data_IF_828241628238
#
_entry.id   IF_828241628238
#
_cell.length_a   1.000
_cell.length_b   1.000
_cell.length_c   1.000
_cell.angle_alpha   90.00
_cell.angle_beta   90.00
_cell.angle_gamma   90.00
#
_symmetry.space_group_name_H-M   'P 1'
#
loop_
_entity.id
_entity.type
_entity.pdbx_description
1 polymer ?
#
# COMPACT_ATOMS: atom_id res chain seq x y z
N UNK A 1 -23.04 15.46 -17.00
CA UNK A 1 -23.38 14.88 -15.80
C UNK A 1 -23.86 15.81 -14.80
N UNK A 2 -24.06 17.08 -14.32
CA UNK A 2 -24.36 18.24 -13.71
C UNK A 2 -25.37 18.60 -14.45
N UNK A 3 -24.63 19.60 -15.29
CA UNK A 3 -24.92 20.51 -16.49
C UNK A 3 -25.42 19.39 -17.98
N UNK A 4 -25.48 18.40 -18.39
CA UNK A 4 -25.80 17.77 -18.99
C UNK A 4 -25.02 17.69 -20.32
N UNK A 5 -24.21 18.01 -20.02
CA UNK A 5 -22.83 17.81 -21.36
C UNK A 5 -22.05 16.70 -21.23
N UNK A 6 -22.56 15.76 -20.35
CA UNK A 6 -21.80 14.43 -20.76
C UNK A 6 -22.75 13.70 -20.09
N UNK A 7 -23.19 11.99 -20.83
CA UNK A 7 -23.97 11.67 -20.67
C UNK A 7 -23.65 10.48 -20.00
N UNK A 8 -22.18 9.68 -19.88
CA UNK A 8 -21.75 9.11 -18.77
C UNK A 8 -20.03 8.83 -18.54
N UNK A 9 -19.62 8.66 -16.80
CA UNK A 9 -18.29 8.70 -17.29
C UNK A 9 -17.83 7.16 -16.57
N UNK A 10 -17.21 6.31 -16.91
CA UNK A 10 -16.73 5.36 -16.50
C UNK A 10 -15.06 5.02 -16.48
N UNK A 11 -15.39 4.99 -15.11
CA UNK A 11 -13.47 5.38 -14.44
C UNK A 11 -12.92 4.16 -13.56
N UNK A 12 -12.04 2.92 -14.01
CA UNK A 12 -11.85 1.83 -13.04
C UNK A 12 -11.24 2.51 -12.20
N UNK A 13 -10.50 3.63 -11.76
CA UNK A 13 -10.34 4.03 -10.33
C UNK A 13 -11.20 5.02 -9.86
N UNK A 14 -12.61 4.91 -9.85
CA UNK A 14 -12.98 5.70 -9.59
C UNK A 14 -13.34 7.20 -9.53
N UNK A 15 -14.10 7.87 -8.86
CA UNK A 15 -14.58 9.39 -9.09
C UNK A 15 -13.94 9.83 -7.75
N UNK A 16 -13.19 10.87 -7.36
CA UNK A 16 -13.51 11.52 -6.25
C UNK A 16 -14.44 12.10 -5.35
N UNK A 17 -14.81 11.49 -4.36
CA UNK A 17 -15.75 12.00 -3.49
C UNK A 17 -16.78 13.03 -3.86
N UNK A 18 -16.54 14.40 -4.14
CA UNK A 18 -15.86 15.82 -4.43
C UNK A 18 -17.03 15.92 -5.44
N UNK A 19 -16.30 15.28 -6.66
CA UNK A 19 -16.70 14.90 -7.73
C UNK A 19 -18.06 13.90 -8.54
N UNK A 20 -17.91 12.99 -7.84
CA UNK A 20 -19.09 11.87 -7.12
C UNK A 20 -20.64 13.16 -7.24
N UNK A 21 -20.12 13.52 -5.67
CA UNK A 21 -21.53 14.19 -5.34
C UNK A 21 -21.50 15.57 -5.80
N UNK A 22 -21.01 16.08 -6.62
CA UNK A 22 -21.31 17.47 -7.76
C UNK A 22 -22.03 16.60 -8.68
N UNK A 23 -21.81 15.60 -9.68
CA UNK A 23 -22.60 14.75 -10.43
C UNK A 23 -23.76 14.33 -10.16
N UNK A 24 -23.51 13.82 -8.89
CA UNK A 24 -25.15 13.78 -8.38
C UNK A 24 -26.31 14.38 -7.96
N UNK A 25 -26.28 15.59 -8.16
CA UNK A 25 -26.71 16.67 -8.33
C UNK A 25 -27.11 17.11 -9.35
N UNK A 26 -27.03 16.62 -10.66
CA UNK A 26 -27.68 16.89 -11.80
C UNK A 26 -28.61 15.61 -11.84
N UNK A 27 -30.02 16.47 -12.36
CA UNK A 27 -31.45 15.79 -12.42
C UNK A 27 -31.47 14.51 -13.46
N UNK A 28 -31.38 13.31 -13.37
CA UNK A 28 -31.61 11.80 -13.64
C UNK A 28 -30.17 11.14 -13.66
N UNK A 29 -29.29 12.07 -12.59
CA UNK A 29 -27.76 11.35 -12.83
C UNK A 29 -27.83 10.29 -11.40
N UNK A 30 -27.61 8.95 -12.20
CA UNK A 30 -27.57 7.81 -11.10
C UNK A 30 -25.97 7.53 -11.16
N UNK A 31 -25.33 7.18 -10.08
CA UNK A 31 -24.11 6.25 -9.54
C UNK A 31 -24.35 5.17 -9.75
N UNK A 32 -23.43 4.43 -10.09
CA UNK A 32 -23.22 2.94 -9.48
C UNK A 32 -21.66 2.86 -9.12
N UNK A 33 -21.92 1.74 -7.99
CA UNK A 33 -20.10 1.75 -7.26
C UNK A 33 -20.39 -0.20 -7.34
N UNK A 34 -19.42 -1.13 -7.88
CA UNK A 34 -19.09 -2.28 -8.18
C UNK A 34 -17.70 -2.38 -7.29
N UNK A 35 -17.77 -3.04 -6.81
CA UNK A 35 -16.95 -3.94 -6.20
C UNK A 35 -15.67 -4.31 -6.88
N UNK A 36 -14.35 -3.56 -7.23
CA UNK A 36 -13.29 -4.01 -8.30
C UNK A 36 -12.83 -5.60 -8.03
N UNK A 37 -12.11 -6.33 -8.78
CA UNK A 37 -11.87 -7.31 -8.62
C UNK A 37 -10.00 -7.44 -8.49
N UNK A 38 -9.23 -6.26 -7.90
CA UNK A 38 -8.23 -6.30 -7.70
C UNK A 38 -7.45 -5.82 -6.20
N UNK A 39 -6.22 -5.69 -6.02
CA UNK A 39 -5.85 -5.46 -5.17
C UNK A 39 -4.51 -4.91 -5.30
N UNK A 40 -4.24 -3.39 -4.34
CA UNK A 40 -2.76 -3.24 -4.57
C UNK A 40 -1.98 -3.85 -3.80
N UNK A 41 -0.51 -4.43 -4.04
CA UNK A 41 0.33 -5.03 -3.04
C UNK A 41 1.55 -4.47 -3.11
N UNK A 42 1.83 -4.63 -1.93
CA UNK A 42 3.80 -4.19 -1.70
C UNK A 42 4.18 -5.99 -1.75
N UNK A 43 5.07 -6.11 -2.85
CA UNK A 43 5.89 -7.26 -2.66
C UNK A 43 7.25 -7.02 -2.19
N UNK A 44 7.91 -8.00 -1.58
CA UNK A 44 9.39 -8.24 -1.19
C UNK A 44 10.36 -9.23 -2.07
N UNK A 45 11.73 -8.81 -2.24
CA UNK A 45 12.68 -10.00 -2.88
C UNK A 45 12.82 -10.50 -2.01
N UNK A 46 12.25 -11.72 -1.32
CA UNK A 46 12.95 -12.83 -0.86
C UNK A 46 13.60 -13.28 -1.31
N UNK A 47 15.00 -13.42 -2.42
CA UNK A 47 15.85 -13.80 -2.39
C UNK A 47 17.20 -13.10 -1.87
N UNK A 48 17.04 -11.60 -1.56
CA UNK A 48 17.76 -10.69 -0.68
C UNK A 48 17.17 -10.34 0.56
N UNK A 49 18.37 -10.72 1.32
CA UNK A 49 18.64 -10.17 2.59
C UNK A 49 18.63 -8.16 2.74
N UNK A 50 17.61 -7.76 3.54
CA UNK A 50 16.76 -8.57 4.49
C UNK A 50 15.28 -8.68 4.17
N UNK A 51 14.93 -8.26 3.20
CA UNK A 51 13.86 -8.95 2.67
C UNK A 51 13.35 -10.39 2.49
N UNK A 52 14.21 -11.09 3.02
CA UNK A 52 13.78 -12.62 3.28
C UNK A 52 13.45 -12.85 4.61
N UNK A 53 13.58 -12.06 5.24
CA UNK A 53 13.59 -12.31 7.29
C UNK A 53 11.82 -12.19 7.10
N UNK A 54 11.08 -13.07 7.77
CA UNK A 54 9.44 -12.84 7.98
C UNK A 54 9.33 -11.88 9.08
N UNK A 55 10.20 -11.20 10.15
CA UNK A 55 10.35 -10.02 11.01
C UNK A 55 10.33 -8.88 10.39
N UNK A 56 11.32 -8.91 9.43
CA UNK A 56 11.45 -7.66 8.76
C UNK A 56 9.99 -7.48 7.81
N UNK A 57 9.49 -8.11 7.11
CA UNK A 57 7.79 -8.34 6.51
C UNK A 57 6.86 -7.68 7.59
N UNK A 58 7.59 -8.23 8.74
CA UNK A 58 5.88 -8.40 9.80
C UNK A 58 6.21 -6.55 10.76
N UNK A 59 7.06 -6.29 10.42
CA UNK A 59 7.48 -4.88 10.98
C UNK A 59 7.41 -3.99 10.17
N UNK A 60 7.38 -4.11 8.95
CA UNK A 60 6.52 -3.00 7.01
C UNK A 60 5.38 -3.38 7.42
N UNK A 61 4.83 -4.30 7.58
CA UNK A 61 3.20 -4.71 7.51
C UNK A 61 1.98 -3.64 9.07
N UNK A 62 3.23 -4.25 10.20
CA UNK A 62 2.33 -3.70 11.49
C UNK A 62 2.66 -1.84 11.88
N UNK A 63 3.80 -1.52 10.39
CA UNK A 63 3.81 -0.06 10.60
C UNK A 63 3.12 0.81 9.67
N UNK A 64 2.46 0.11 8.56
CA UNK A 64 1.31 0.54 7.73
C UNK A 64 0.06 1.06 7.85
N UNK A 65 -0.23 1.86 8.34
CA UNK A 65 -1.42 2.27 8.15
C UNK A 65 -2.73 2.61 7.22
N UNK A 66 -3.00 1.09 7.12
CA UNK A 66 -3.89 1.00 5.66
C UNK A 66 -4.97 2.21 5.83
N UNK A 67 -5.69 2.53 7.30
CA UNK A 67 -6.94 2.39 7.15
C UNK A 67 -6.68 4.48 7.13
N UNK A 68 -5.44 4.85 7.17
CA UNK A 68 -5.23 6.08 7.39
C UNK A 68 -5.33 6.52 6.02
N UNK A 69 -4.10 6.00 5.45
CA UNK A 69 -4.22 6.27 3.69
C UNK A 69 -5.12 5.78 2.73
N UNK A 70 -6.32 4.93 2.72
CA UNK A 70 -7.53 4.41 1.94
C UNK A 70 -8.49 5.79 2.61
N UNK A 71 -9.06 5.90 4.30
CA UNK A 71 -10.05 7.08 4.83
C UNK A 71 -9.43 8.19 4.52
N UNK A 72 -8.48 8.84 4.77
CA UNK A 72 -7.89 10.37 5.55
C UNK A 72 -7.06 10.56 4.30
N UNK A 73 -6.26 10.03 3.18
CA UNK A 73 -5.66 10.47 2.47
C UNK A 73 -6.17 10.46 0.90
N UNK A 74 -6.89 9.15 0.81
CA UNK A 74 -7.23 8.93 -0.45
C UNK A 74 -8.89 8.97 -0.62
N UNK A 75 -9.46 9.55 1.14
CA UNK A 75 -11.37 9.94 1.32
C UNK A 75 -12.00 9.10 0.56
N UNK A 76 -11.64 7.83 0.79
CA UNK A 76 -12.44 6.24 0.93
C UNK A 76 -12.79 6.17 -0.75
N UNK A 77 -11.80 6.31 -2.03
CA UNK A 77 -11.80 6.16 -2.84
C UNK A 77 -11.74 4.46 -2.97
N UNK A 78 -10.72 3.87 -2.43
CA UNK A 78 -10.05 2.46 -2.03
C UNK A 78 -10.31 2.11 -0.57
N UNK A 79 -10.68 1.05 -0.19
CA UNK A 79 -10.81 0.02 0.65
C UNK A 79 -9.48 -0.72 1.26
N UNK A 80 -9.18 -0.46 2.70
CA UNK A 80 -8.17 -1.42 3.34
C UNK A 80 -8.62 -2.82 2.89
N UNK A 81 -7.38 -3.72 2.79
CA UNK A 81 -7.28 -5.03 2.40
C UNK A 81 -6.19 -5.62 3.42
N UNK A 82 -6.88 -7.32 3.98
CA UNK A 82 -5.68 -7.68 4.70
C UNK A 82 -5.81 -9.40 3.78
N UNK A 83 -6.47 -9.82 3.21
CA UNK A 83 -6.31 -10.97 2.55
C UNK A 83 -6.22 -10.61 0.94
N UNK A 84 -6.03 -11.72 0.34
CA UNK A 84 -5.33 -11.85 -1.11
C UNK A 84 -6.42 -11.49 -2.18
N UNK A 85 -7.86 -12.02 -1.96
CA UNK A 85 -9.07 -11.88 -2.13
C UNK A 85 -9.82 -10.71 -1.81
N UNK A 86 -10.55 -9.78 -2.78
CA UNK A 86 -11.38 -9.07 -2.56
C UNK A 86 -12.87 -9.29 -2.19
N UNK A 87 -13.42 -8.25 -1.68
CA UNK A 87 -14.95 -8.96 -1.31
C UNK A 87 -15.85 -8.94 -2.28
N UNK A 88 -15.61 -8.59 -3.52
CA UNK A 88 -16.30 -8.68 -4.42
C UNK A 88 -16.53 -10.01 -4.97
N UNK A 89 -15.47 -10.63 -4.65
CA UNK A 89 -15.16 -12.19 -4.79
C UNK A 89 -15.93 -13.26 -4.26
N UNK A 90 -17.30 -12.59 -3.86
CA UNK A 90 -18.46 -13.42 -3.19
C UNK A 90 -18.14 -15.00 -2.52
N UNK A 91 -17.67 -15.72 -3.48
CA UNK A 91 -17.60 -17.36 -3.92
C UNK A 91 -16.17 -17.29 -3.25
N UNK A 92 -14.97 -16.60 -3.39
CA UNK A 92 -13.68 -17.24 -3.06
C UNK A 92 -12.95 -16.45 -1.35
N UNK A 93 -14.18 -15.18 -1.25
CA UNK A 93 -14.00 -14.14 -0.20
C UNK A 93 -13.88 -14.66 1.09
N UNK A 94 -12.96 -15.05 1.56
CA UNK A 94 -13.05 -15.07 2.88
C UNK A 94 -13.20 -14.44 4.17
N UNK A 95 -14.06 -13.58 5.18
CA UNK A 95 -14.10 -12.64 5.50
C UNK A 95 -13.10 -12.83 7.04
N UNK A 96 -13.02 -14.32 6.93
CA UNK A 96 -12.38 -14.67 8.35
C UNK A 96 -10.68 -14.50 8.10
N UNK A 97 -10.61 -14.82 7.03
CA UNK A 97 -9.50 -14.02 6.30
C UNK A 97 -8.61 -12.53 6.21
N UNK A 98 -9.85 -11.77 6.55
CA UNK A 98 -9.61 -10.30 6.98
C UNK A 98 -8.90 -10.03 8.25
N UNK A 99 -9.73 -10.56 9.61
CA UNK A 99 -8.80 -10.76 10.39
C UNK A 99 -7.38 -10.45 10.50
N UNK A 100 -7.42 -8.88 10.94
CA UNK A 100 -5.93 -8.68 11.20
C UNK A 100 -5.60 -7.80 12.28
N UNK A 101 -4.57 -8.19 13.31
CA UNK A 101 -4.49 -7.56 14.69
C UNK A 101 -4.02 -5.96 14.74
N UNK A 102 -3.54 -5.64 13.73
CA UNK A 102 -3.66 -4.45 13.32
C UNK A 102 -4.88 -3.05 12.79
N UNK A 103 -6.08 -3.48 12.83
CA UNK A 103 -7.20 -3.10 12.24
C UNK A 103 -7.49 -2.05 14.05
N UNK A 104 -7.67 -1.05 13.70
CA UNK A 104 -8.16 -0.16 14.80
C UNK A 104 -6.85 0.18 15.45
N UNK A 105 -5.60 -0.15 14.96
CA UNK A 105 -4.57 0.10 16.18
C UNK A 105 -3.90 1.64 15.94
N UNK A 106 -3.97 2.48 16.83
CA UNK A 106 -2.95 3.97 16.84
C UNK A 106 -1.57 3.74 16.05
N UNK A 107 -1.27 5.02 16.02
CA UNK A 107 -0.09 5.15 15.24
C UNK A 107 0.95 4.79 16.34
N UNK A 108 0.55 4.81 17.93
CA UNK A 108 1.84 4.43 18.75
C UNK A 108 2.11 2.95 18.71
N UNK A 109 1.14 2.20 18.85
CA UNK A 109 0.92 0.51 19.00
C UNK A 109 1.29 0.23 17.76
N UNK A 110 1.32 0.91 16.50
CA UNK A 110 2.08 0.28 15.23
C UNK A 110 3.36 0.41 15.42
N UNK A 111 3.37 1.37 15.38
CA UNK A 111 5.44 1.87 15.87
C UNK A 111 6.04 0.69 16.83
N UNK A 112 5.44 0.67 18.07
CA UNK A 112 5.92 0.12 19.41
C UNK A 112 5.61 -1.71 18.70
N UNK A 113 4.78 -2.08 18.08
CA UNK A 113 4.51 -3.73 17.73
C UNK A 113 6.27 -3.96 16.40
N UNK A 114 6.19 -2.92 15.76
CA UNK A 114 7.01 -2.97 15.01
C UNK A 114 8.37 -2.79 15.56
N UNK A 115 8.42 -1.74 15.85
CA UNK A 115 10.03 -1.74 16.99
C UNK A 115 9.86 -3.40 17.92
N UNK A 116 9.09 -3.91 18.25
CA UNK A 116 9.08 -4.97 19.42
C UNK A 116 9.62 -6.21 18.76
N UNK A 117 8.98 -6.48 17.05
CA UNK A 117 9.24 -7.24 16.20
C UNK A 117 10.69 -7.11 15.60
N UNK A 118 11.37 -6.13 15.47
CA UNK A 118 12.44 -5.96 14.69
C UNK A 118 13.70 -6.22 16.15
N UNK A 119 13.46 -5.58 17.38
CA UNK A 119 14.52 -5.74 18.33
C UNK A 119 14.46 -7.27 18.87
N UNK A 120 13.25 -7.67 19.00
CA UNK A 120 13.37 -9.37 19.11
C UNK A 120 13.91 -10.19 18.07
N UNK A 121 14.48 -9.58 16.87
CA UNK A 121 15.06 -9.92 15.49
C UNK A 121 16.41 -10.01 15.61
N UNK A 122 16.48 -8.84 16.60
CA UNK A 122 17.80 -8.67 16.88
C UNK A 122 18.87 -7.16 16.42
N UNK A 123 17.77 -7.11 15.59
CA UNK A 123 17.48 -5.22 14.90
C UNK A 123 18.37 -4.25 16.06
N UNK A 124 18.99 -2.96 15.72
CA UNK A 124 19.33 -2.45 16.65
C UNK A 124 19.53 -1.10 16.18
N UNK A 125 19.11 0.26 16.91
CA UNK A 125 19.32 1.30 16.48
C UNK A 125 20.47 2.49 16.91
N UNK A 126 21.36 3.49 16.63
CA UNK A 126 21.60 4.32 17.32
C UNK A 126 20.98 4.83 18.06
N UNK A 127 19.67 5.61 17.75
CA UNK A 127 18.37 6.38 18.22
C UNK A 127 17.29 5.20 17.73
N UNK A 128 16.84 4.72 18.64
CA UNK A 128 15.63 3.74 18.80
C UNK A 128 14.30 4.77 18.25
N UNK A 129 13.46 4.50 16.94
CA UNK A 129 12.36 5.46 17.06
C UNK A 129 11.33 4.61 17.86
N UNK A 130 10.57 5.81 18.33
CA UNK A 130 9.65 5.96 19.62
C UNK A 130 8.57 7.21 19.36
N UNK A 131 7.36 6.27 20.09
CA UNK A 131 6.14 7.81 19.63
C UNK A 131 6.47 8.88 20.93
N UNK A 132 6.29 10.21 21.02
CA UNK A 132 6.42 11.26 21.51
C UNK A 132 4.94 11.66 21.84
N UNK A 133 4.38 11.37 22.96
CA UNK A 133 3.35 12.06 23.46
C UNK A 133 3.14 13.73 23.40
N UNK A 134 3.83 13.92 23.69
CA UNK A 134 3.86 15.98 23.55
C UNK A 134 3.59 16.16 22.14
N UNK A 135 4.88 15.59 21.06
CA UNK A 135 4.64 15.77 19.65
C UNK A 135 3.34 15.48 19.45
N UNK A 136 2.62 13.94 19.83
CA UNK A 136 1.64 13.36 19.26
C UNK A 136 2.05 12.71 17.80
N UNK A 137 3.28 12.67 17.78
CA UNK A 137 3.97 11.93 16.63
C UNK A 137 5.65 11.07 16.48
N UNK A 138 5.79 10.08 16.01
CA UNK A 138 6.76 9.17 15.99
C UNK A 138 8.28 10.19 15.99
N UNK A 139 9.37 9.98 16.85
CA UNK A 139 10.16 10.54 16.99
C UNK A 139 10.97 9.59 16.05
N UNK A 140 11.83 9.52 14.33
CA UNK A 140 12.07 8.61 13.87
C UNK A 140 13.35 7.97 14.44
N UNK A 141 13.37 6.72 14.04
CA UNK A 141 14.84 6.04 14.15
C UNK A 141 16.22 6.49 13.75
N UNK A 142 17.26 6.38 13.96
CA UNK A 142 18.54 6.61 13.33
C UNK A 142 19.70 5.17 13.35
N UNK A 143 20.49 5.34 12.50
CA UNK A 143 21.55 4.41 12.04
C UNK A 143 21.17 2.90 12.48
N UNK A 144 20.00 2.51 11.91
CA UNK A 144 19.59 1.05 12.10
C UNK A 144 20.59 -0.04 11.83
N UNK A 145 20.87 -0.53 12.59
CA UNK A 145 21.76 -1.94 12.16
C UNK A 145 20.82 -3.34 12.00
N UNK A 146 21.18 -3.96 10.90
CA UNK A 146 20.37 -5.70 10.99
C UNK A 146 21.03 -6.48 12.16
N UNK A 147 20.69 -7.28 12.07
CA UNK A 147 20.91 -8.79 13.09
C UNK A 147 22.69 -9.39 12.66
N UNK A 148 22.84 -9.27 11.56
CA UNK A 148 24.45 -9.34 11.10
C UNK A 148 25.26 -8.59 11.39
N UNK A 149 24.92 -7.22 12.10
CA UNK A 149 26.07 -6.14 12.42
C UNK A 149 26.25 -5.24 11.61
N UNK A 150 25.85 -5.48 10.36
CA UNK A 150 26.05 -4.52 9.40
C UNK A 150 24.69 -3.32 9.37
N UNK A 151 25.03 -2.08 9.02
CA UNK A 151 23.92 -1.16 8.79
C UNK A 151 23.23 -1.31 7.49
N UNK A 152 21.72 -0.86 7.78
CA UNK A 152 21.12 -1.35 6.95
C UNK A 152 20.83 -0.60 5.78
N UNK A 153 21.33 -1.66 4.24
CA UNK A 153 21.80 -1.00 2.79
C UNK A 153 20.69 0.14 2.85
N UNK A 154 20.65 1.02 1.86
CA UNK A 154 19.81 1.88 0.78
C UNK A 154 18.73 0.96 -0.10
N UNK A 155 17.57 0.96 0.35
CA UNK A 155 16.76 -0.09 -0.71
C UNK A 155 16.05 0.96 -1.15
N UNK A 156 15.33 0.37 -2.55
CA UNK A 156 14.38 0.90 -3.24
C UNK A 156 12.79 0.13 -3.06
N UNK A 157 11.49 1.11 -2.66
CA UNK A 157 10.69 0.73 -3.64
C UNK A 157 9.99 1.18 -4.63
N UNK A 158 9.82 0.36 -5.81
CA UNK A 158 9.70 1.06 -7.04
C UNK A 158 7.78 0.91 -6.79
N UNK A 159 7.86 2.13 -8.12
CA UNK A 159 6.09 2.43 -8.17
C UNK A 159 6.03 2.90 -9.15
N UNK A 160 4.70 2.84 -9.61
CA UNK A 160 4.19 3.57 -11.19
C UNK A 160 3.77 5.30 -10.74
N UNK A 161 4.41 5.94 -11.57
CA UNK A 161 4.43 7.12 -11.32
C UNK A 161 2.86 7.76 -11.53
N UNK A 162 2.92 9.16 -10.16
CA UNK A 162 0.98 9.47 -10.63
C UNK A 162 0.64 9.70 -11.92
N UNK A 163 1.26 9.73 -12.89
CA UNK A 163 0.57 9.88 -14.47
C UNK A 163 0.00 8.84 -14.53
N UNK A 164 0.59 7.57 -14.01
CA UNK A 164 -0.21 6.25 -14.46
C UNK A 164 -1.30 5.97 -13.13
N UNK A 165 -0.75 6.04 -12.23
CA UNK A 165 -1.36 5.61 -10.74
C UNK A 165 -1.21 6.33 -9.79
N UNK A 166 -2.13 7.60 -9.91
CA UNK A 166 -1.78 8.81 -8.24
C UNK A 166 -2.09 7.86 -6.87
N UNK A 167 -2.83 6.85 -6.94
CA UNK A 167 -3.22 6.28 -5.90
C UNK A 167 -1.83 5.78 -5.63
N UNK A 168 -1.45 4.64 -6.62
CA UNK A 168 -0.75 3.74 -6.02
C UNK A 168 0.56 4.28 -5.57
N UNK A 169 0.84 5.49 -6.56
CA UNK A 169 2.01 6.67 -6.10
C UNK A 169 1.79 7.43 -4.52
N UNK A 170 0.65 7.69 -3.96
CA UNK A 170 0.42 7.75 -2.74
C UNK A 170 0.85 6.92 -1.82
N UNK A 171 0.07 5.32 -2.14
CA UNK A 171 1.24 4.13 -0.73
C UNK A 171 2.54 4.09 -0.83
N UNK A 172 3.29 4.10 -2.14
CA UNK A 172 4.81 3.97 -2.24
C UNK A 172 5.11 5.46 -1.43
N UNK A 173 4.76 6.42 -1.45
CA UNK A 173 5.30 7.31 -0.55
C UNK A 173 5.03 7.43 0.59
N UNK A 174 3.74 7.13 1.42
CA UNK A 174 3.10 6.78 2.78
C UNK A 174 3.92 5.00 2.88
N UNK A 175 4.07 4.04 2.42
CA UNK A 175 4.97 3.22 2.82
C UNK A 175 6.48 3.67 3.24
N UNK A 176 6.98 4.55 2.36
CA UNK A 176 8.39 4.73 2.55
C UNK A 176 8.81 5.45 3.48
N UNK A 177 7.78 6.60 3.70
CA UNK A 177 7.37 7.51 4.91
C UNK A 177 7.62 6.53 6.40
N UNK A 178 6.67 6.06 6.58
CA UNK A 178 6.86 5.02 8.19
C UNK A 178 7.91 3.73 7.67
N UNK A 179 8.07 3.52 6.51
CA UNK A 179 9.85 3.00 6.88
C UNK A 179 10.78 3.78 7.35
N UNK A 180 10.91 4.91 7.20
CA UNK A 180 11.91 6.14 7.26
C UNK A 180 11.99 6.50 8.99
N UNK A 181 10.75 6.66 9.38
CA UNK A 181 10.35 6.95 10.32
C UNK A 181 11.14 5.27 11.41
N UNK A 182 11.15 4.16 10.85
CA UNK A 182 11.69 3.21 11.65
C UNK A 182 13.03 2.95 11.47
N UNK A 183 13.73 4.37 10.57
CA UNK A 183 15.17 4.60 10.76
C UNK A 183 15.48 3.46 9.26
N UNK A 184 14.83 3.14 8.61
CA UNK A 184 15.17 2.38 7.43
C UNK A 184 15.57 3.54 5.90
N UNK A 185 16.34 3.24 5.69
CA UNK A 185 17.05 3.95 4.46
C UNK A 185 16.56 3.76 3.19
N UNK A 186 14.92 4.28 3.13
CA UNK A 186 13.85 4.04 2.21
C UNK A 186 14.04 4.98 1.04
N UNK A 187 14.20 4.76 -0.30
CA UNK A 187 13.88 5.40 -1.58
C UNK A 187 12.55 5.04 -2.15
N UNK A 188 11.74 5.95 -2.01
CA UNK A 188 10.40 5.60 -3.33
C UNK A 188 11.12 6.42 -4.39
N UNK A 189 10.73 5.23 -5.74
CA UNK A 189 11.18 5.84 -6.99
C UNK A 189 10.19 4.98 -7.60
N UNK A 190 9.11 6.86 -7.72
CA UNK A 190 8.47 6.24 -9.04
C UNK A 190 8.89 6.60 -10.38
N UNK A 191 8.58 6.16 -11.33
CA UNK A 191 8.76 5.58 -12.42
C UNK A 191 7.28 5.67 -13.66
N UNK A 192 7.60 5.08 -15.06
CA UNK A 192 6.49 5.11 -15.82
C UNK A 192 6.49 3.13 -15.55
N UNK A 193 5.14 2.70 -15.68
CA UNK A 193 5.21 1.03 -15.64
C UNK A 193 6.27 0.23 -16.45
N UNK A 194 5.97 0.80 -17.90
CA UNK A 194 7.39 -0.38 -18.53
C UNK A 194 8.68 -0.41 -17.92
N UNK A 195 8.76 1.00 -17.30
CA UNK A 195 10.19 0.34 -16.23
C UNK A 195 10.80 -0.08 -15.66
N UNK A 196 9.05 -0.74 -14.46
CA UNK A 196 9.45 -1.58 -13.39
C UNK A 196 9.39 -3.07 -14.12
N UNK A 197 8.99 -3.46 -15.23
CA UNK A 197 8.79 -5.02 -15.49
C UNK A 197 10.22 -5.62 -16.07
N UNK A 198 10.67 -4.72 -16.26
CA UNK A 198 12.26 -5.72 -16.66
C UNK A 198 12.88 -5.53 -15.80
N UNK A 199 13.18 -4.52 -14.30
CA UNK A 199 14.00 -5.00 -13.18
C UNK A 199 13.01 -6.22 -12.56
N UNK A 200 11.71 -6.01 -12.55
CA UNK A 200 11.10 -6.95 -11.63
C UNK A 200 10.78 -8.48 -12.20
N UNK A 201 10.42 -8.53 -13.47
CA UNK A 201 9.58 -9.79 -13.68
C UNK A 201 10.38 -10.32 -15.11
N UNK A 202 11.65 -9.76 -15.21
CA UNK A 202 13.06 -10.72 -16.32
C UNK A 202 14.12 -10.64 -15.35
N UNK A 203 14.29 -9.60 -14.47
CA UNK A 203 15.64 -9.77 -14.34
C UNK A 203 15.87 -10.02 -12.78
N UNK A 204 14.83 -10.14 -11.90
CA UNK A 204 14.15 -9.95 -10.99
C UNK A 204 15.36 -9.46 -9.53
N UNK A 205 15.57 -8.43 -10.60
CA UNK A 205 16.13 -7.05 -9.95
C UNK A 205 16.08 -5.90 -8.94
N UNK A 206 15.38 -6.04 -8.19
CA UNK A 206 14.40 -5.12 -7.15
C UNK A 206 14.88 -5.34 -5.89
N UNK A 207 14.45 -4.50 -4.52
CA UNK A 207 14.38 -4.61 -3.36
C UNK A 207 12.54 -4.50 -3.04
N UNK A 208 12.00 -3.57 -3.24
CA UNK A 208 10.45 -3.89 -3.11
C UNK A 208 9.82 -3.14 -4.69
N UNK A 209 8.89 -3.77 -4.73
CA UNK A 209 7.89 -2.95 -5.39
C UNK A 209 6.69 -2.82 -4.94
N UNK A 210 5.05 -1.53 -5.29
CA UNK A 210 4.56 -1.69 -4.93
C UNK A 210 3.15 -1.96 -6.54
N UNK A 211 2.62 -2.65 -6.97
CA UNK A 211 1.89 -2.99 -7.71
C UNK A 211 0.33 -3.09 -7.60
N UNK A 212 -0.39 -2.84 -9.10
CA UNK A 212 -2.08 -3.30 -8.82
C UNK A 212 -2.05 -4.91 -9.50
N UNK A 213 -3.06 -5.72 -8.96
CA UNK A 213 -3.26 -7.09 -9.86
C UNK A 213 -4.68 -6.83 -9.82
N UNK A 214 -5.20 -7.61 -10.78
CA UNK A 214 -6.99 -7.18 -10.99
C UNK A 214 -7.00 -8.66 -11.69
N UNK A 215 -8.48 -9.00 -11.90
CA UNK A 215 -8.96 -10.13 -12.81
C UNK A 215 -9.33 -9.73 -14.09
N UNK A 216 -9.37 -8.31 -14.07
CA UNK A 216 -9.73 -7.72 -15.34
C UNK A 216 -11.12 -7.40 -15.42
N UNK A 217 -11.94 -6.79 -16.21
CA UNK A 217 -13.39 -6.23 -16.15
C UNK A 217 -14.30 -7.85 -16.09
N UNK A 218 -14.85 -7.94 -14.89
CA UNK A 218 -15.76 -8.84 -15.22
C UNK A 218 -16.67 -8.78 -15.50
N UNK A 219 -17.51 -8.09 -16.23
CA UNK A 219 -18.38 -7.46 -17.11
C UNK A 219 -17.90 -8.47 -18.43
N UNK A 220 -16.57 -8.20 -18.70
CA UNK A 220 -15.73 -9.27 -20.48
C UNK A 220 -15.76 -10.97 -19.42
N UNK A 221 -15.78 -11.44 -20.09
CA UNK A 221 -15.54 -13.12 -19.94
C UNK A 221 -13.87 -13.35 -20.03
N UNK A 222 -13.22 -12.41 -20.19
CA UNK A 222 -11.79 -12.51 -20.66
C UNK A 222 -10.85 -12.49 -19.91
N UNK A 223 -11.25 -13.11 -18.28
CA UNK A 223 -9.95 -13.52 -17.39
C UNK A 223 -9.41 -15.32 -17.77
N UNK A 224 -10.21 -15.75 -18.68
CA UNK A 224 -9.72 -16.57 -19.30
C UNK A 224 -8.93 -16.70 -20.47
N UNK A 225 -8.09 -15.87 -20.69
CA UNK A 225 -7.76 -15.44 -22.26
C UNK A 225 -6.49 -14.69 -22.00
N UNK A 226 -6.56 -13.74 -20.78
CA UNK A 226 -4.83 -12.81 -20.46
C UNK A 226 -4.48 -13.46 -19.08
N UNK A 227 -3.65 -14.49 -19.82
CA UNK A 227 -2.76 -14.90 -18.77
C UNK A 227 -1.15 -15.01 -19.82
#
# INVERSE_FOLDING_TARGET
LADGEVDYVLNPLGLSKGLQEQAERGEGVESYVNADYGMYYLAFNMRKYPFSEPEFRQAVDAVMDKEFVTQSVLGGVVFPMYSTMPPGNGFWFNPEAEANPYIGWSREERVNEAVRVLTEAGWSWEQEPAWDEDLQDVVPGEGITMPNGEPMPDITILGPGPAYDPLRATFNQWISEWMRELGMPVKSELTGFNTILGPVFVDANFDMYILGWSLGNVAFPDYFESF
#
